data_IF_731283198990
#
_entry.id   IF_731283198990
#
_cell.length_a   1.000
_cell.length_b   1.000
_cell.length_c   1.000
_cell.angle_alpha   90.00
_cell.angle_beta   90.00
_cell.angle_gamma   90.00
#
_symmetry.space_group_name_H-M   'P 1'
#
loop_
_entity.id
_entity.type
_entity.pdbx_description
1 polymer ?
#
# COMPACT_ATOMS: atom_id res chain seq x y z
N UNK A 1 -32.90 -41.12 44.80
CA UNK A 1 -33.12 -40.25 45.51
C UNK A 1 -31.90 -39.25 44.66
N UNK A 2 -32.50 -37.86 43.84
CA UNK A 2 -31.36 -37.11 43.38
C UNK A 2 -31.55 -35.83 43.62
N UNK A 3 -29.98 -35.68 44.20
CA UNK A 3 -30.01 -34.11 44.77
C UNK A 3 -29.24 -33.18 43.88
N UNK A 4 -30.70 -32.36 43.69
CA UNK A 4 -30.99 -30.90 43.21
C UNK A 4 -29.12 -30.09 43.62
N UNK A 5 -28.04 -29.78 43.16
CA UNK A 5 -27.46 -29.08 43.64
C UNK A 5 -27.78 -27.34 43.26
N UNK A 6 -28.67 -26.81 44.09
CA UNK A 6 -28.84 -25.37 44.06
C UNK A 6 -27.65 -24.90 44.13
N UNK A 7 -27.15 -24.34 42.31
CA UNK A 7 -26.06 -23.27 42.33
C UNK A 7 -26.97 -21.94 42.93
N UNK A 8 -25.97 -21.60 44.01
CA UNK A 8 -26.07 -19.84 44.61
C UNK A 8 -25.27 -19.33 43.49
N UNK A 9 -26.16 -18.58 42.54
CA UNK A 9 -26.15 -17.37 41.76
C UNK A 9 -25.43 -16.28 42.64
N UNK A 10 -24.26 -15.89 43.00
CA UNK A 10 -23.36 -14.77 43.43
C UNK A 10 -23.71 -13.82 42.56
N UNK A 11 -24.65 -12.84 42.55
CA UNK A 11 -25.14 -11.54 42.06
C UNK A 11 -23.77 -10.90 42.15
N UNK A 12 -23.58 -9.91 41.08
CA UNK A 12 -22.09 -8.95 41.20
C UNK A 12 -22.72 -7.45 41.80
N UNK A 13 -21.41 -7.29 42.99
CA UNK A 13 -21.40 -6.25 43.50
C UNK A 13 -21.46 -4.81 42.80
N UNK A 14 -22.23 -3.63 43.68
CA UNK A 14 -21.64 -2.23 43.02
C UNK A 14 -20.44 -2.13 43.13
N UNK A 15 -19.56 -2.25 44.05
CA UNK A 15 -18.35 -1.90 44.23
C UNK A 15 -17.59 -2.58 43.25
N UNK A 16 -17.67 -3.83 42.88
CA UNK A 16 -17.09 -4.78 41.84
C UNK A 16 -17.31 -4.20 40.25
N UNK A 17 -18.42 -4.44 40.05
CA UNK A 17 -18.82 -3.24 39.21
C UNK A 17 -18.01 -2.03 38.33
N UNK A 18 -18.45 -0.86 39.65
CA UNK A 18 -17.10 0.20 39.82
C UNK A 18 -15.97 0.26 40.02
N UNK A 19 -15.07 -0.87 40.10
CA UNK A 19 -13.33 -1.31 39.97
C UNK A 19 -13.32 -1.64 38.30
N UNK A 20 -14.06 -2.01 37.98
CA UNK A 20 -13.84 -3.00 36.22
C UNK A 20 -14.38 -1.72 35.46
N UNK A 21 -15.10 -0.55 35.64
CA UNK A 21 -15.26 0.45 34.84
C UNK A 21 -13.75 1.36 35.00
N UNK A 22 -13.45 1.57 36.53
CA UNK A 22 -12.26 2.43 36.63
C UNK A 22 -11.13 2.11 35.91
N UNK A 23 -11.01 0.53 35.66
CA UNK A 23 -9.70 0.03 35.80
C UNK A 23 -9.45 -0.11 34.06
N UNK A 24 -10.95 -0.13 33.51
CA UNK A 24 -11.31 -0.20 31.60
C UNK A 24 -10.99 1.01 31.48
N UNK A 25 -11.63 1.99 32.03
CA UNK A 25 -11.00 3.84 31.99
C UNK A 25 -9.94 3.87 31.92
N UNK A 26 -9.20 3.65 32.71
CA UNK A 26 -7.75 3.90 32.66
C UNK A 26 -6.69 3.40 31.36
N UNK A 27 -7.14 1.85 31.17
CA UNK A 27 -6.55 1.21 30.31
C UNK A 27 -7.07 1.74 28.81
N UNK A 28 -8.04 2.37 28.80
CA UNK A 28 -8.49 2.90 27.36
C UNK A 28 -8.22 4.10 27.24
N UNK A 29 -7.61 4.82 28.16
CA UNK A 29 -6.95 5.95 28.00
C UNK A 29 -5.42 6.32 27.73
N UNK A 30 -4.88 5.07 27.96
CA UNK A 30 -3.68 4.57 27.35
C UNK A 30 -3.55 3.88 26.11
N UNK A 31 -4.03 2.96 25.73
CA UNK A 31 -4.80 2.23 24.67
C UNK A 31 -4.94 3.21 23.88
N UNK A 32 -5.76 4.05 23.05
CA UNK A 32 -6.45 4.45 22.52
C UNK A 32 -5.27 5.64 21.38
N UNK A 33 -4.63 6.57 22.32
CA UNK A 33 -3.39 7.25 21.50
C UNK A 33 -2.56 6.55 21.02
N UNK A 34 -1.97 4.75 21.26
CA UNK A 34 -0.83 4.24 20.99
C UNK A 34 -1.47 3.90 19.81
N UNK A 35 -3.13 3.30 19.70
CA UNK A 35 -3.57 2.79 18.67
C UNK A 35 -3.33 3.37 16.96
N UNK A 36 -3.48 4.74 17.65
CA UNK A 36 -4.12 6.04 16.66
C UNK A 36 -2.57 6.06 15.80
N UNK A 37 -1.56 6.22 16.65
CA UNK A 37 0.21 6.35 16.35
C UNK A 37 0.62 4.98 15.44
N UNK A 38 0.33 3.93 15.73
CA UNK A 38 0.31 2.39 14.98
C UNK A 38 -0.16 2.49 13.53
N UNK A 39 -1.37 2.39 13.43
CA UNK A 39 -2.03 2.71 12.22
C UNK A 39 -1.55 4.02 11.25
N UNK A 40 -1.12 4.92 11.44
CA UNK A 40 -0.78 5.88 11.20
C UNK A 40 0.67 5.65 10.39
N UNK A 41 1.36 5.38 11.45
CA UNK A 41 2.75 4.79 11.42
C UNK A 41 2.06 3.70 10.00
N UNK A 42 2.02 2.53 9.89
CA UNK A 42 1.47 1.37 8.89
C UNK A 42 0.81 2.27 8.15
N UNK A 43 0.12 3.52 7.82
CA UNK A 43 -0.36 4.32 6.44
C UNK A 43 0.95 4.55 5.72
N UNK A 44 1.33 5.22 6.20
CA UNK A 44 2.93 5.68 5.64
C UNK A 44 3.65 4.81 5.19
N UNK A 45 4.06 3.65 5.94
CA UNK A 45 5.02 2.19 5.29
C UNK A 45 4.03 2.20 4.09
N UNK A 46 2.66 1.71 3.78
CA UNK A 46 2.21 0.36 3.01
C UNK A 46 2.31 1.57 1.79
N UNK A 47 1.61 2.98 2.04
CA UNK A 47 2.34 3.73 0.85
C UNK A 47 3.23 3.95 0.33
N UNK A 48 4.41 4.07 0.75
CA UNK A 48 5.54 4.19 0.88
C UNK A 48 6.21 2.98 0.15
N UNK A 49 5.45 1.66 0.27
CA UNK A 49 5.75 0.35 -0.68
C UNK A 49 5.19 0.16 -1.88
N UNK A 50 4.15 1.18 -2.00
CA UNK A 50 3.39 0.88 -3.12
C UNK A 50 3.74 1.87 -4.04
N UNK A 51 4.52 3.05 -3.69
CA UNK A 51 5.21 4.17 -4.45
C UNK A 51 6.34 3.39 -4.92
N UNK A 52 6.93 2.80 -4.15
CA UNK A 52 8.28 2.21 -4.46
C UNK A 52 8.00 0.78 -5.37
N UNK A 53 6.69 0.18 -5.36
CA UNK A 53 6.27 -0.43 -6.67
C UNK A 53 6.04 0.51 -7.70
N UNK A 54 5.38 1.36 -8.17
CA UNK A 54 4.86 2.39 -8.89
C UNK A 54 6.43 2.74 -9.85
N UNK A 55 7.44 3.35 -8.73
CA UNK A 55 8.67 3.71 -9.20
C UNK A 55 9.59 2.18 -10.33
N UNK A 56 9.38 0.88 -9.24
CA UNK A 56 9.65 0.25 -9.84
C UNK A 56 9.13 -0.26 -11.41
N UNK A 57 7.71 0.00 -11.53
CA UNK A 57 6.97 -0.13 -12.79
C UNK A 57 7.91 0.51 -13.77
N UNK A 58 7.84 1.66 -13.63
CA UNK A 58 8.19 2.97 -14.34
C UNK A 58 9.90 2.22 -14.64
N UNK A 59 10.99 2.17 -14.06
CA UNK A 59 12.83 2.49 -14.17
C UNK A 59 12.74 1.11 -14.51
N UNK A 60 12.04 -0.36 -13.89
CA UNK A 60 12.60 -1.61 -14.04
C UNK A 60 13.15 -1.53 -12.25
N UNK A 61 13.79 -3.28 -12.42
CA UNK A 61 14.56 -3.24 -11.36
C UNK A 61 16.06 -3.85 -11.45
N UNK A 62 16.89 -3.12 -10.93
CA UNK A 62 18.17 -3.45 -11.60
C UNK A 62 19.00 -4.37 -10.93
N UNK A 63 18.45 -5.10 -10.04
CA UNK A 63 18.70 -5.57 -9.33
C UNK A 63 18.32 -7.43 -9.83
N UNK A 64 17.25 -7.17 -11.01
CA UNK A 64 16.95 -8.37 -11.44
C UNK A 64 17.50 -8.23 -13.06
N UNK A 65 18.31 -9.31 -12.89
CA UNK A 65 19.30 -9.91 -13.87
C UNK A 65 19.56 -11.32 -14.25
N UNK A 66 19.33 -11.69 -15.32
CA UNK A 66 19.72 -13.12 -15.63
C UNK A 66 20.65 -13.54 -17.16
N UNK A 67 21.93 -13.71 -16.94
CA UNK A 67 22.64 -14.00 -18.33
C UNK A 67 23.49 -12.87 -18.55
N UNK A 68 23.79 -11.67 -17.64
CA UNK A 68 24.01 -10.71 -18.03
C UNK A 68 23.53 -9.37 -18.31
N UNK A 69 22.02 -9.76 -18.33
CA UNK A 69 21.00 -8.77 -19.21
C UNK A 69 20.21 -8.90 -18.03
N UNK A 70 19.25 -7.02 -17.96
CA UNK A 70 18.21 -7.43 -16.77
C UNK A 70 16.92 -7.55 -17.94
N UNK A 71 16.40 -8.70 -16.58
CA UNK A 71 15.16 -8.84 -17.41
C UNK A 71 13.93 -8.13 -17.24
N UNK A 72 14.06 -7.22 -16.13
CA UNK A 72 12.68 -6.51 -15.27
C UNK A 72 13.41 -4.77 -15.76
N UNK A 73 12.85 -4.15 -16.89
CA UNK A 73 13.31 -2.83 -17.36
C UNK A 73 12.19 -1.77 -17.53
N UNK A 74 11.07 -2.44 -16.60
CA UNK A 74 10.32 -1.59 -16.10
C UNK A 74 9.53 -0.76 -17.77
N UNK A 75 8.49 0.24 -17.77
CA UNK A 75 8.01 1.21 -18.86
C UNK A 75 9.11 1.72 -19.42
N UNK A 76 9.73 2.74 -19.15
CA UNK A 76 11.49 3.51 -19.76
C UNK A 76 11.58 2.31 -20.20
N UNK A 77 12.30 1.65 -19.91
CA UNK A 77 13.24 -0.04 -20.75
C UNK A 77 12.49 -0.28 -21.57
N UNK A 78 11.05 -0.83 -21.70
CA UNK A 78 10.96 -1.10 -23.03
C UNK A 78 10.26 0.21 -23.80
N UNK A 79 9.82 1.42 -23.20
CA UNK A 79 9.27 1.59 -24.36
C UNK A 79 9.94 3.07 -24.76
N UNK A 80 11.40 3.17 -24.14
CA UNK A 80 12.55 4.33 -24.00
C UNK A 80 11.77 5.79 -23.71
N UNK A 81 10.54 5.81 -22.70
CA UNK A 81 10.16 6.99 -22.12
C UNK A 81 9.54 6.84 -21.10
N UNK A 82 9.31 7.77 -20.37
CA UNK A 82 8.77 7.73 -19.24
C UNK A 82 6.79 7.78 -19.95
N UNK A 83 6.34 6.67 -18.59
CA UNK A 83 4.99 7.39 -18.82
C UNK A 83 3.98 8.34 -18.81
N UNK A 84 3.37 8.70 -19.22
CA UNK A 84 2.66 10.11 -19.28
C UNK A 84 1.65 10.18 -18.31
N UNK A 85 1.05 8.82 -17.91
CA UNK A 85 0.38 8.93 -17.05
C UNK A 85 0.24 7.62 -16.10
N UNK A 86 -0.12 7.38 -14.90
CA UNK A 86 0.45 6.11 -14.42
C UNK A 86 -0.78 5.05 -14.07
N UNK A 87 -1.62 5.50 -14.90
CA UNK A 87 -2.78 4.70 -16.13
C UNK A 87 -1.70 3.82 -16.52
N UNK A 88 -0.86 4.54 -17.47
CA UNK A 88 -0.24 3.49 -19.04
C UNK A 88 0.73 2.62 -18.44
N UNK A 89 1.06 2.16 -16.82
CA UNK A 89 1.85 1.10 -16.21
C UNK A 89 0.77 0.03 -16.41
N UNK A 90 -0.35 0.31 -16.12
CA UNK A 90 -1.88 -0.93 -16.62
C UNK A 90 -2.44 -1.27 -17.73
N UNK A 91 -2.39 -0.17 -18.33
CA UNK A 91 -3.00 -0.23 -20.23
C UNK A 91 -2.24 0.36 -21.15
N UNK A 92 -2.03 -0.38 -21.76
CA UNK A 92 -0.99 -0.29 -22.86
C UNK A 92 -1.61 1.32 -23.71
N UNK A 93 -1.09 2.43 -23.64
CA UNK A 93 -1.75 3.73 -24.02
C UNK A 93 -1.42 3.54 -25.60
N UNK A 94 -2.71 4.07 -26.49
CA UNK A 94 -2.94 3.72 -27.94
C UNK A 94 -1.31 4.23 -28.60
N UNK A 95 -0.90 5.35 -28.27
CA UNK A 95 0.45 6.12 -28.99
C UNK A 95 1.51 5.19 -28.78
N UNK A 96 1.68 3.83 -27.66
CA UNK A 96 2.12 3.24 -27.99
C UNK A 96 2.38 1.49 -28.63
N UNK A 97 3.70 1.28 -29.63
CA UNK A 97 3.23 0.10 -30.12
C UNK A 97 3.61 -0.73 -29.61
N UNK A 98 3.09 -2.79 -29.72
CA UNK A 98 2.82 -3.72 -28.86
C UNK A 98 4.66 -3.64 -28.92
N UNK A 99 5.15 -4.55 -27.56
CA UNK A 99 6.60 -5.35 -27.46
C UNK A 99 7.06 -5.86 -29.15
N UNK A 100 8.22 -5.47 -29.47
CA UNK A 100 9.00 -6.31 -30.47
C UNK A 100 9.93 -6.80 -29.94
N UNK A 101 9.77 -8.37 -29.58
CA UNK A 101 10.81 -8.93 -29.02
C UNK A 101 12.21 -9.11 -29.88
N UNK A 102 12.49 -8.69 -31.32
CA UNK A 102 13.46 -8.81 -31.71
C UNK A 102 14.35 -7.39 -31.90
N UNK A 103 13.73 -5.97 -31.74
CA UNK A 103 13.89 -5.23 -31.13
C UNK A 103 14.27 -4.18 -29.60
N UNK A 104 13.40 -5.23 -28.65
CA UNK A 104 13.31 -4.89 -27.34
C UNK A 104 12.55 -3.86 -26.96
N UNK A 105 11.93 -3.37 -27.83
CA UNK A 105 11.18 -1.89 -27.91
C UNK A 105 9.60 -2.39 -27.68
N UNK A 106 8.63 -1.59 -27.08
CA UNK A 106 7.55 -1.49 -27.01
C UNK A 106 6.90 -1.85 -25.51
N UNK A 107 5.65 -1.37 -25.74
CA UNK A 107 4.71 -2.08 -24.31
C UNK A 107 4.87 -2.94 -23.89
N UNK A 108 5.18 -4.34 -23.12
CA UNK A 108 5.32 -5.13 -22.29
C UNK A 108 4.72 -5.47 -21.43
N UNK A 109 4.00 -4.28 -20.95
CA UNK A 109 3.25 -4.91 -19.72
C UNK A 109 1.83 -5.81 -19.49
N UNK A 110 1.28 -5.66 -18.42
CA UNK A 110 0.97 -5.09 -17.67
C UNK A 110 2.26 -4.97 -16.59
N UNK A 111 2.87 -3.22 -16.12
CA UNK A 111 3.69 -3.25 -14.82
C UNK A 111 3.11 -3.34 -13.96
N UNK A 112 1.91 -2.75 -13.49
CA UNK A 112 1.29 -2.80 -12.55
C UNK A 112 -0.33 -3.49 -12.56
N UNK A 113 -0.44 -4.41 -11.12
CA UNK A 113 -1.44 -5.07 -10.93
C UNK A 113 -3.02 -4.12 -10.82
N UNK A 114 -3.30 -4.35 -12.01
CA UNK A 114 -4.82 -3.18 -11.93
C UNK A 114 -6.03 -3.34 -11.13
N UNK A 115 -5.95 -5.17 -11.25
CA UNK A 115 -7.14 -6.36 -10.33
C UNK A 115 -7.88 -5.48 -9.60
N UNK A 116 -6.76 -4.77 -8.21
CA UNK A 116 -7.65 -4.13 -7.27
C UNK A 116 -8.33 -2.93 -7.07
N UNK A 117 -8.37 -1.97 -8.51
CA UNK A 117 -9.09 -0.65 -8.60
C UNK A 117 -8.63 0.20 -8.08
N UNK A 118 -7.78 0.37 -6.93
CA UNK A 118 -7.29 1.18 -6.30
C UNK A 118 -5.54 1.49 -6.42
N UNK A 119 -4.76 0.80 -7.29
CA UNK A 119 -3.40 0.78 -7.50
C UNK A 119 -2.95 2.35 -7.62
N UNK A 120 -3.78 3.34 -7.72
CA UNK A 120 -3.12 4.68 -7.77
C UNK A 120 -3.75 5.09 -6.76
N UNK A 121 -3.82 5.42 -5.30
CA UNK A 121 -4.37 5.84 -4.35
C UNK A 121 -3.33 5.66 -3.28
N UNK A 122 -3.15 6.59 -2.58
CA UNK A 122 -2.38 6.38 -0.91
C UNK A 122 -3.54 5.54 -0.08
N UNK A 123 -2.62 5.18 1.12
CA UNK A 123 -3.72 4.68 2.26
C UNK A 123 -4.74 5.45 3.09
N UNK A 124 -4.52 6.53 2.77
CA UNK A 124 -5.70 7.74 2.94
C UNK A 124 -6.82 7.75 1.70
N UNK A 125 -6.79 7.11 0.51
CA UNK A 125 -8.14 7.35 -0.75
C UNK A 125 -7.47 8.47 -1.21
N UNK A 126 -6.20 8.69 -1.29
CA UNK A 126 -5.96 9.75 -1.95
C UNK A 126 -5.11 9.39 -3.17
N UNK A 127 -5.46 9.89 -4.28
CA UNK A 127 -4.90 9.62 -5.98
C UNK A 127 -3.23 10.08 -5.57
N UNK A 128 -2.59 9.71 -6.32
CA UNK A 128 -1.27 10.24 -6.13
C UNK A 128 -0.92 11.07 -6.99
N UNK A 129 -0.18 11.86 -7.11
CA UNK A 129 0.07 13.55 -8.30
C UNK A 129 1.17 12.45 -8.83
N UNK A 130 1.72 12.27 -9.95
CA UNK A 130 2.84 12.04 -10.71
C UNK A 130 3.47 13.29 -11.97
N UNK A 131 4.41 13.96 -11.69
CA UNK A 131 5.17 14.52 -12.04
C UNK A 131 5.99 13.78 -13.32
N UNK A 132 5.91 13.57 -14.36
CA UNK A 132 6.69 13.25 -15.32
C UNK A 132 7.95 13.82 -15.35
N UNK A 133 8.29 14.99 -15.88
CA UNK A 133 8.83 15.74 -15.82
C UNK A 133 10.15 16.12 -14.90
N UNK A 134 9.79 16.40 -13.78
CA UNK A 134 10.70 16.35 -12.32
C UNK A 134 10.82 14.55 -12.10
N UNK A 135 10.33 13.64 -12.27
CA UNK A 135 10.65 12.24 -12.09
C UNK A 135 10.39 12.05 -10.82
N UNK A 136 9.14 12.42 -10.41
CA UNK A 136 8.49 12.34 -9.02
C UNK A 136 6.73 11.76 -9.02
N UNK A 137 6.83 11.07 -7.96
CA UNK A 137 5.52 10.71 -7.42
C UNK A 137 4.97 10.61 -5.77
N UNK A 138 4.36 11.54 -5.56
CA UNK A 138 3.72 12.61 -4.24
C UNK A 138 2.56 11.75 -3.93
N UNK A 139 2.78 11.65 -2.33
CA UNK A 139 1.37 11.26 -1.82
C UNK A 139 1.24 12.42 -0.73
N UNK A 140 -0.43 12.87 -1.11
CA UNK A 140 -0.61 13.71 0.13
C UNK A 140 -1.20 13.43 1.62
N UNK A 141 -1.48 11.85 1.19
CA UNK A 141 -1.70 11.55 2.52
C UNK A 141 -0.65 11.11 3.52
N UNK A 142 0.19 10.40 3.20
CA UNK A 142 1.83 10.04 3.73
C UNK A 142 2.75 11.68 3.91
N UNK A 143 2.39 12.19 2.93
CA UNK A 143 3.42 13.92 2.63
C UNK A 143 4.83 13.22 2.30
N UNK A 144 4.74 12.45 1.00
CA UNK A 144 5.92 11.59 1.27
C UNK A 144 5.99 11.94 -0.67
N UNK A 145 7.61 11.88 -1.00
CA UNK A 145 7.64 12.32 -2.57
C UNK A 145 8.81 10.93 -2.51
N UNK A 146 8.49 10.00 -3.68
CA UNK A 146 9.73 9.31 -4.17
C UNK A 146 10.02 9.51 -5.54
N UNK A 147 11.60 9.67 -5.93
CA UNK A 147 11.93 10.04 -7.13
C UNK A 147 12.42 8.15 -7.81
N UNK A 148 11.92 8.72 -9.25
CA UNK A 148 12.51 7.09 -9.83
C UNK A 148 13.92 8.19 -11.17
#
# INVERSE_FOLDING_TARGET
>A
MVRMFCRLDQGFTLIELAVIIVILGVLAGVAVPVFSNFTTSARINATREEMNTIKRAIVGNPAAVSGGQYIDRGFEGDCGFVPSALIDLARKPDSVAVYDRLNRLGWNGPYLDSSRGEYLKDAWGNNYTYDPANRRIISSGARDTVRF
#
